data_IF_510020213377
#
_entry.id   IF_510020213377
#
_cell.length_a   1.000
_cell.length_b   1.000
_cell.length_c   1.000
_cell.angle_alpha   90.00
_cell.angle_beta   90.00
_cell.angle_gamma   90.00
#
_symmetry.space_group_name_H-M   'P 1'
#
loop_
_entity.id
_entity.type
_entity.pdbx_description
1 polymer ?
#
# COMPACT_ATOMS: atom_id res chain seq x y z
N UNK A 1 -44.56 -53.91 -74.45
CA UNK A 1 -44.62 -52.26 -74.19
C UNK A 1 -44.09 -51.37 -75.29
N UNK A 2 -44.87 -50.53 -75.39
CA UNK A 2 -44.30 -49.22 -76.74
C UNK A 2 -42.75 -48.11 -76.32
N UNK A 3 -41.61 -48.26 -77.07
CA UNK A 3 -40.71 -47.82 -76.85
C UNK A 3 -40.80 -45.99 -76.15
N UNK A 4 -42.00 -45.49 -76.56
CA UNK A 4 -42.39 -44.21 -75.91
C UNK A 4 -42.59 -44.13 -74.75
N UNK A 5 -43.22 -45.21 -74.13
CA UNK A 5 -43.93 -45.06 -73.10
C UNK A 5 -42.73 -44.97 -71.76
N UNK A 6 -41.84 -45.98 -72.22
CA UNK A 6 -40.43 -45.75 -71.60
C UNK A 6 -39.72 -44.92 -71.58
N UNK A 7 -39.57 -43.96 -72.42
CA UNK A 7 -39.21 -42.74 -72.67
C UNK A 7 -39.66 -41.50 -71.97
N UNK A 8 -41.08 -41.30 -71.79
CA UNK A 8 -42.07 -40.52 -71.07
C UNK A 8 -41.92 -40.88 -69.52
N UNK A 9 -41.58 -41.87 -68.86
CA UNK A 9 -40.92 -42.54 -67.11
C UNK A 9 -39.87 -41.90 -66.97
N UNK A 10 -38.47 -41.63 -68.09
CA UNK A 10 -37.42 -41.66 -67.91
C UNK A 10 -37.07 -40.46 -67.87
N UNK A 11 -38.01 -39.21 -67.87
CA UNK A 11 -38.34 -37.98 -68.34
C UNK A 11 -38.82 -37.69 -66.91
N UNK A 12 -39.69 -37.82 -66.15
CA UNK A 12 -40.30 -37.95 -65.08
C UNK A 12 -39.52 -38.14 -64.11
N UNK A 13 -38.75 -39.29 -64.20
CA UNK A 13 -38.06 -39.82 -63.42
C UNK A 13 -36.36 -38.89 -63.00
N UNK A 14 -35.73 -38.15 -64.35
CA UNK A 14 -35.13 -37.27 -64.06
C UNK A 14 -35.62 -35.98 -63.17
N UNK A 15 -36.87 -35.43 -63.69
CA UNK A 15 -36.86 -34.40 -63.40
C UNK A 15 -37.35 -34.31 -61.22
N UNK A 16 -37.43 -35.60 -61.08
CA UNK A 16 -37.66 -35.86 -59.45
C UNK A 16 -36.65 -36.13 -59.02
N UNK A 17 -35.27 -36.75 -59.60
CA UNK A 17 -33.91 -37.02 -58.96
C UNK A 17 -33.44 -35.37 -59.12
N UNK A 18 -33.85 -34.44 -60.25
CA UNK A 18 -33.04 -32.88 -60.18
C UNK A 18 -34.15 -32.15 -58.77
N UNK A 19 -35.02 -32.12 -58.76
CA UNK A 19 -36.09 -31.95 -57.44
C UNK A 19 -35.55 -32.52 -56.31
N UNK A 20 -35.13 -33.77 -56.35
CA UNK A 20 -34.32 -34.28 -54.76
C UNK A 20 -32.99 -33.36 -54.89
N UNK A 21 -32.45 -33.65 -55.48
CA UNK A 21 -31.05 -32.83 -55.55
C UNK A 21 -30.83 -31.44 -55.64
N UNK A 22 -31.64 -30.47 -55.95
CA UNK A 22 -32.00 -29.37 -55.43
C UNK A 22 -32.03 -29.24 -53.96
N UNK A 23 -33.38 -30.21 -53.40
CA UNK A 23 -33.74 -30.26 -52.34
C UNK A 23 -32.78 -30.31 -51.43
N UNK A 24 -32.03 -31.24 -51.75
CA UNK A 24 -30.66 -31.69 -50.97
C UNK A 24 -29.51 -30.53 -50.89
N UNK A 25 -29.24 -29.99 -51.99
CA UNK A 25 -28.36 -28.75 -51.79
C UNK A 25 -28.71 -27.51 -51.08
N UNK A 26 -30.24 -27.22 -50.90
CA UNK A 26 -31.03 -26.25 -50.16
C UNK A 26 -30.61 -26.81 -49.14
N UNK A 27 -31.01 -27.57 -48.01
CA UNK A 27 -30.84 -28.21 -47.25
C UNK A 27 -28.94 -27.60 -46.35
N UNK A 28 -28.80 -28.35 -47.34
CA UNK A 28 -27.01 -28.51 -47.19
C UNK A 28 -26.57 -26.77 -47.22
N UNK A 29 -27.59 -25.99 -47.62
CA UNK A 29 -26.32 -24.34 -47.71
C UNK A 29 -27.82 -23.51 -46.18
N UNK A 30 -28.83 -24.42 -46.17
CA UNK A 30 -29.01 -23.66 -45.20
C UNK A 30 -28.31 -24.03 -43.77
N UNK A 31 -28.25 -25.50 -43.71
CA UNK A 31 -27.75 -26.37 -42.58
C UNK A 31 -26.04 -25.29 -42.22
N UNK A 32 -25.13 -25.17 -43.12
CA UNK A 32 -24.38 -24.55 -43.45
C UNK A 32 -24.23 -22.53 -42.96
N UNK A 33 -25.36 -22.48 -43.43
CA UNK A 33 -25.40 -20.72 -43.31
C UNK A 33 -26.01 -20.36 -40.99
N UNK A 34 -26.78 -21.50 -41.27
CA UNK A 34 -26.88 -21.46 -39.26
C UNK A 34 -25.57 -22.13 -38.49
N UNK A 35 -25.40 -23.05 -38.65
CA UNK A 35 -23.66 -23.65 -38.39
C UNK A 35 -22.83 -22.35 -38.50
N UNK A 36 -22.85 -21.50 -39.33
CA UNK A 36 -22.01 -20.18 -39.17
C UNK A 36 -22.59 -19.29 -38.09
N UNK A 37 -24.02 -19.48 -38.34
CA UNK A 37 -24.32 -18.02 -38.10
C UNK A 37 -24.39 -18.42 -36.01
N UNK A 38 -24.36 -19.32 -36.13
CA UNK A 38 -24.21 -20.50 -34.17
C UNK A 38 -22.52 -19.96 -34.22
N UNK A 39 -21.68 -20.86 -34.91
CA UNK A 39 -20.26 -20.46 -34.74
C UNK A 39 -20.15 -18.70 -34.25
N UNK A 40 -20.27 -17.86 -35.37
CA UNK A 40 -20.06 -16.07 -35.04
C UNK A 40 -20.84 -15.98 -33.39
N UNK A 41 -22.36 -16.69 -33.44
CA UNK A 41 -23.02 -16.28 -32.23
C UNK A 41 -22.35 -16.86 -30.75
N UNK A 42 -21.88 -18.22 -30.95
CA UNK A 42 -20.80 -18.33 -29.59
C UNK A 42 -19.77 -17.67 -29.37
N UNK A 43 -19.08 -17.38 -30.62
CA UNK A 43 -17.58 -16.56 -30.28
C UNK A 43 -17.82 -15.39 -29.79
N UNK A 44 -19.07 -14.56 -30.71
CA UNK A 44 -19.36 -13.45 -30.03
C UNK A 44 -19.43 -13.26 -28.43
N UNK A 45 -20.55 -14.17 -28.03
CA UNK A 45 -20.41 -14.72 -26.74
C UNK A 45 -19.63 -14.83 -25.84
N UNK A 46 -18.21 -15.74 -26.55
CA UNK A 46 -16.81 -16.01 -25.79
C UNK A 46 -16.16 -14.33 -25.35
N UNK A 47 -16.14 -13.77 -26.78
CA UNK A 47 -15.54 -12.42 -26.75
C UNK A 47 -16.13 -11.70 -25.65
N UNK A 48 -17.24 -11.55 -25.52
CA UNK A 48 -18.28 -10.52 -24.66
C UNK A 48 -18.06 -11.21 -23.31
N UNK A 49 -18.14 -12.46 -22.95
CA UNK A 49 -17.52 -13.12 -21.46
C UNK A 49 -16.64 -12.55 -21.31
N UNK A 50 -15.29 -12.58 -22.06
CA UNK A 50 -13.68 -12.13 -22.08
C UNK A 50 -13.61 -11.10 -21.77
N UNK A 51 -13.98 -10.23 -22.41
CA UNK A 51 -14.38 -8.53 -22.03
C UNK A 51 -14.26 -8.14 -20.99
N UNK A 52 -16.14 -9.16 -20.10
CA UNK A 52 -16.25 -8.63 -18.90
C UNK A 52 -15.56 -9.06 -17.82
N UNK A 53 -14.84 -10.38 -18.09
CA UNK A 53 -13.96 -11.01 -16.98
C UNK A 53 -12.86 -9.48 -17.00
N UNK A 54 -12.07 -9.24 -17.99
CA UNK A 54 -10.94 -8.86 -17.77
C UNK A 54 -11.50 -7.17 -17.61
N UNK A 55 -12.43 -6.18 -17.70
CA UNK A 55 -12.85 -5.59 -16.99
C UNK A 55 -13.24 -5.74 -15.39
N UNK A 56 -13.66 -6.52 -15.29
CA UNK A 56 -13.87 -7.28 -13.66
C UNK A 56 -12.98 -7.33 -12.72
N UNK A 57 -11.37 -7.94 -13.35
CA UNK A 57 -10.65 -8.08 -12.89
C UNK A 57 -9.22 -6.61 -13.18
N UNK A 58 -9.34 -6.18 -13.74
CA UNK A 58 -9.15 -4.68 -13.61
C UNK A 58 -9.42 -3.74 -12.59
N UNK A 59 -10.60 -3.69 -12.70
CA UNK A 59 -11.37 -3.02 -11.73
C UNK A 59 -11.00 -3.31 -9.65
N UNK A 60 -10.95 -4.99 -9.36
CA UNK A 60 -10.46 -5.19 -8.85
C UNK A 60 -9.09 -4.89 -8.74
N UNK A 61 -8.20 -4.92 -9.65
CA UNK A 61 -6.40 -4.82 -9.60
C UNK A 61 -6.68 -2.96 -9.00
N UNK A 62 -7.44 -2.38 -9.86
CA UNK A 62 -7.41 -0.64 -9.43
C UNK A 62 -7.87 -0.48 -8.33
N UNK A 63 -9.08 -0.94 -7.63
CA UNK A 63 -9.70 -1.11 -6.26
C UNK A 63 -8.61 -1.45 -5.02
N UNK A 64 -7.58 -2.42 -5.36
CA UNK A 64 -6.35 -2.77 -4.59
C UNK A 64 -5.56 -2.14 -4.41
N UNK A 65 -4.97 -1.72 -5.82
CA UNK A 65 -4.02 -0.70 -5.33
C UNK A 65 -4.41 0.50 -5.19
N UNK A 66 -5.66 1.21 -4.83
CA UNK A 66 -6.04 2.47 -3.90
C UNK A 66 -6.57 2.30 -2.72
N UNK A 67 -6.65 0.72 -2.03
CA UNK A 67 -6.67 0.65 -0.73
C UNK A 67 -5.02 0.52 -0.21
N UNK A 68 -4.48 0.13 -1.02
CA UNK A 68 -2.49 0.34 -0.88
C UNK A 68 -2.38 1.55 -0.73
N UNK A 69 -2.35 2.48 -1.73
CA UNK A 69 -2.01 3.53 -1.68
C UNK A 69 -2.60 4.41 -0.42
N UNK A 70 -3.82 4.06 -0.06
CA UNK A 70 -4.45 4.75 0.97
C UNK A 70 -4.27 4.24 2.21
N UNK A 71 -3.25 3.22 2.31
CA UNK A 71 -2.88 2.51 3.64
C UNK A 71 -1.55 3.30 3.91
N UNK A 72 -0.64 3.57 2.66
CA UNK A 72 1.07 3.89 2.31
C UNK A 72 0.41 5.29 2.74
N UNK A 73 -0.62 6.54 2.86
CA UNK A 73 -0.40 7.57 3.32
C UNK A 73 -1.65 8.01 4.08
N UNK A 74 -2.25 6.77 5.00
CA UNK A 74 -2.23 6.81 6.32
C UNK A 74 -1.28 6.27 7.20
N UNK A 75 -0.21 5.62 6.93
CA UNK A 75 1.15 5.46 7.67
C UNK A 75 1.81 6.56 7.45
N UNK A 76 2.01 7.05 6.66
CA UNK A 76 2.95 8.16 6.44
C UNK A 76 2.73 9.53 7.25
N UNK A 77 1.03 9.50 7.09
CA UNK A 77 0.54 10.76 8.12
C UNK A 77 0.67 10.33 9.48
N UNK A 78 0.71 9.42 9.99
CA UNK A 78 0.74 8.90 11.62
C UNK A 78 2.40 8.79 11.78
N UNK A 79 3.08 8.42 11.22
CA UNK A 79 5.04 8.35 10.82
C UNK A 79 5.05 9.67 11.23
N UNK A 80 4.53 10.90 10.54
CA UNK A 80 4.88 12.40 10.51
C UNK A 80 4.46 13.07 11.88
N UNK A 81 3.05 12.72 12.30
CA UNK A 81 2.80 12.95 13.51
C UNK A 81 3.75 12.73 15.10
N UNK A 82 4.03 10.98 14.67
CA UNK A 82 5.18 10.54 15.58
C UNK A 82 6.36 11.23 15.89
N UNK A 83 6.60 11.67 14.94
CA UNK A 83 7.80 12.30 14.61
C UNK A 83 7.62 13.77 15.16
N UNK A 84 6.83 14.77 14.95
CA UNK A 84 6.37 15.74 14.99
C UNK A 84 6.09 15.96 16.62
N UNK A 85 5.47 14.97 17.30
CA UNK A 85 5.32 14.75 18.80
C UNK A 85 6.09 14.53 19.37
N UNK A 86 7.39 13.31 19.15
CA UNK A 86 9.08 13.22 19.19
C UNK A 86 9.45 14.96 19.49
N UNK A 87 9.90 15.41 18.50
CA UNK A 87 10.63 16.65 18.31
C UNK A 87 9.98 17.56 19.17
N UNK A 88 8.43 17.56 19.31
CA UNK A 88 7.99 19.01 20.37
C UNK A 88 8.29 18.03 21.92
N UNK A 89 8.03 16.85 22.19
CA UNK A 89 8.84 16.10 23.73
C UNK A 89 10.15 16.54 24.01
N UNK A 90 11.19 16.33 22.80
CA UNK A 90 12.57 17.35 23.33
C UNK A 90 12.56 18.71 23.24
N UNK A 91 11.72 19.44 22.20
CA UNK A 91 12.10 20.76 22.46
C UNK A 91 11.40 21.26 24.14
N UNK A 92 10.54 20.61 24.59
CA UNK A 92 9.98 20.77 26.10
C UNK A 92 11.26 20.56 27.33
N UNK A 93 11.41 19.29 26.67
CA UNK A 93 12.26 18.59 27.93
C UNK A 93 13.89 19.65 27.83
N UNK A 94 14.44 20.45 27.22
CA UNK A 94 14.83 20.96 26.70
C UNK A 94 14.76 22.39 27.40
N UNK A 95 13.82 23.23 27.03
CA UNK A 95 13.03 24.33 27.43
C UNK A 95 13.00 24.02 29.26
N UNK A 96 12.62 22.73 29.93
CA UNK A 96 12.33 22.51 31.59
C UNK A 96 13.81 22.20 31.86
N UNK A 97 15.04 21.96 31.17
CA UNK A 97 16.27 22.68 31.58
C UNK A 97 16.91 23.37 31.60
N UNK A 98 16.59 23.88 30.68
CA UNK A 98 16.94 25.45 30.89
C UNK A 98 16.22 26.36 31.89
N UNK A 99 14.76 26.01 32.19
CA UNK A 99 14.06 26.96 33.41
C UNK A 99 14.97 26.15 35.00
N UNK A 100 15.00 25.07 34.85
CA UNK A 100 15.61 24.46 35.99
C UNK A 100 17.10 25.57 36.14
N UNK A 101 17.75 25.34 35.34
CA UNK A 101 19.33 25.80 35.53
C UNK A 101 19.20 27.32 35.57
N UNK A 102 18.22 28.55 35.69
CA UNK A 102 17.93 29.43 35.86
C UNK A 102 17.44 29.41 37.23
N UNK A 103 16.39 28.85 37.44
CA UNK A 103 15.84 28.47 38.67
C UNK A 103 17.43 28.40 39.99
N UNK A 104 17.90 27.33 39.43
CA UNK A 104 18.91 27.20 40.42
C UNK A 104 20.14 27.75 40.53
N UNK A 105 20.15 28.99 39.67
CA UNK A 105 21.01 29.93 39.29
C UNK A 105 20.92 31.27 40.57
N UNK A 106 19.52 31.72 40.34
CA UNK A 106 18.78 32.38 41.30
C UNK A 106 19.15 31.88 42.74
N UNK A 107 18.40 30.54 43.21
CA UNK A 107 18.82 30.05 44.01
C UNK A 107 19.77 30.04 45.09
N UNK A 108 21.03 30.04 44.24
CA UNK A 108 22.51 29.49 44.40
C UNK A 108 22.93 31.59 44.71
N UNK A 109 22.47 32.33 43.69
CA UNK A 109 22.57 33.92 43.86
C UNK A 109 22.31 34.59 45.22
N UNK A 110 20.65 34.12 45.32
CA UNK A 110 19.89 34.31 46.29
C UNK A 110 20.50 33.95 48.54
N UNK A 111 21.23 32.96 48.18
CA UNK A 111 21.53 31.86 49.50
C UNK A 111 23.04 33.08 49.35
N UNK A 112 23.70 33.25 48.69
CA UNK A 112 25.19 33.74 48.69
C UNK A 112 25.22 35.18 49.36
N UNK A 113 24.02 36.06 48.71
CA UNK A 113 23.52 37.56 49.00
C UNK A 113 23.26 37.39 50.66
N UNK A 114 22.58 36.24 51.16
CA UNK A 114 21.98 35.75 52.77
C UNK A 114 23.25 35.20 53.51
N UNK A 115 24.72 35.17 52.54
CA UNK A 115 25.59 34.67 53.74
C UNK A 115 26.32 35.86 54.22
N UNK A 116 26.44 36.63 54.49
CA UNK A 116 27.41 37.64 55.57
C UNK A 116 27.37 37.42 56.81
N UNK A 117 26.59 36.11 57.42
CA UNK A 117 26.58 35.60 58.99
C UNK A 117 27.94 34.61 59.14
N UNK A 118 27.92 33.50 57.47
CA UNK A 118 28.73 32.72 57.44
C UNK A 118 29.98 32.46 57.49
N UNK A 119 30.63 33.48 56.80
CA UNK A 119 32.10 34.13 56.36
C UNK A 119 32.54 34.70 56.96
N UNK A 120 32.56 34.19 58.33
CA UNK A 120 33.57 34.45 60.17
C UNK A 120 34.34 33.19 60.11
N UNK A 121 34.44 31.83 59.53
CA UNK A 121 34.35 30.66 59.80
C UNK A 121 35.74 30.32 58.59
N UNK A 122 36.19 30.30 58.19
CA UNK A 122 37.28 29.91 57.18
C UNK A 122 37.22 28.54 56.09
N UNK A 123 36.17 28.39 56.19
CA UNK A 123 35.97 27.03 55.14
C UNK A 123 36.33 26.83 53.61
N UNK A 124 37.19 25.83 53.90
CA UNK A 124 37.82 25.50 52.21
C UNK A 124 37.67 26.32 51.52
N UNK A 125 38.34 26.67 50.52
CA UNK A 125 37.59 26.74 49.10
C UNK A 125 37.19 26.22 47.94
N UNK A 126 36.07 25.47 47.55
CA UNK A 126 35.77 24.89 46.99
C UNK A 126 36.60 25.06 45.25
N UNK A 127 36.44 23.95 45.09
CA UNK A 127 37.70 23.81 43.57
C UNK A 127 36.69 23.92 42.71
N UNK A 128 36.73 25.25 42.11
CA UNK A 128 35.66 25.79 41.57
C UNK A 128 36.22 25.31 39.85
N UNK A 129 37.39 25.44 39.29
CA UNK A 129 37.69 24.53 38.48
C UNK A 129 37.51 23.20 37.89
N UNK A 130 37.84 22.31 39.02
CA UNK A 130 36.98 20.83 38.66
C UNK A 130 34.95 20.92 39.02
N UNK A 131 34.64 21.47 39.35
CA UNK A 131 33.31 21.89 39.34
C UNK A 131 32.36 21.79 37.90
N UNK A 132 33.42 23.54 37.44
CA UNK A 132 33.06 23.90 36.45
C UNK A 132 33.57 22.87 35.09
N UNK A 133 34.26 22.27 34.97
CA UNK A 133 35.11 20.88 34.33
C UNK A 133 33.64 20.24 34.35
N UNK A 134 33.27 19.47 35.43
CA UNK A 134 32.36 18.68 35.43
C UNK A 134 30.81 18.86 34.97
N UNK A 135 30.37 20.30 35.26
CA UNK A 135 29.08 21.00 34.75
C UNK A 135 29.42 20.59 33.34
N UNK A 136 30.60 21.12 32.50
CA UNK A 136 30.98 21.75 31.10
C UNK A 136 30.82 19.65 30.23
N UNK A 137 30.99 18.66 31.13
CA UNK A 137 30.89 17.44 30.64
C UNK A 137 29.91 17.03 30.81
N UNK A 138 28.46 17.19 31.83
CA UNK A 138 27.68 16.81 32.17
C UNK A 138 26.74 17.92 30.80
N UNK A 139 26.53 18.77 30.37
CA UNK A 139 26.31 19.58 29.25
C UNK A 139 26.80 19.09 28.06
N UNK A 140 27.95 18.46 27.47
CA UNK A 140 28.32 17.91 26.54
C UNK A 140 27.27 16.22 26.33
N UNK A 141 27.49 15.85 27.42
CA UNK A 141 26.86 14.23 27.51
C UNK A 141 25.26 14.65 27.90
N UNK A 142 24.45 15.21 28.13
CA UNK A 142 23.12 15.50 27.88
C UNK A 142 22.76 15.92 26.44
N UNK A 143 23.79 17.13 25.76
CA UNK A 143 23.51 17.30 24.41
C UNK A 143 23.97 16.08 23.78
N UNK A 144 24.98 15.15 23.46
CA UNK A 144 24.72 14.01 22.42
C UNK A 144 23.91 13.23 23.21
N UNK A 145 23.53 12.76 24.15
CA UNK A 145 22.47 11.89 24.27
C UNK A 145 20.97 12.20 23.57
N UNK A 146 20.79 13.79 23.49
CA UNK A 146 20.00 13.94 22.86
C UNK A 146 20.05 14.04 21.41
N UNK A 147 20.89 14.23 20.78
CA UNK A 147 21.06 13.59 19.04
C UNK A 147 20.97 12.02 19.37
N UNK A 148 21.80 11.87 20.01
CA UNK A 148 21.42 9.89 19.63
C UNK A 148 19.97 9.84 19.79
N UNK A 149 19.30 10.26 20.83
CA UNK A 149 17.78 10.11 20.85
C UNK A 149 16.60 10.55 19.53
N UNK A 150 17.41 12.00 19.13
CA UNK A 150 17.06 12.15 17.83
C UNK A 150 16.77 11.00 16.67
N UNK A 151 18.08 10.30 16.41
CA UNK A 151 18.24 9.88 15.88
C UNK A 151 17.64 8.50 15.91
N UNK A 152 17.63 8.38 17.08
CA UNK A 152 17.00 6.44 17.40
C UNK A 152 15.04 6.96 17.33
N UNK A 153 14.69 8.07 17.65
CA UNK A 153 13.29 8.03 17.65
C UNK A 153 13.29 8.07 16.13
N UNK A 154 14.02 9.12 15.53
CA UNK A 154 13.68 9.15 13.46
C UNK A 154 13.71 7.41 13.09
N UNK A 155 14.83 6.54 13.55
CA UNK A 155 14.99 5.31 12.97
C UNK A 155 13.72 4.56 13.11
N UNK A 156 13.46 4.72 14.40
CA UNK A 156 12.15 3.55 15.25
C UNK A 156 10.85 4.14 14.20
N UNK A 157 10.43 5.49 14.14
CA UNK A 157 9.47 5.99 13.78
C UNK A 157 9.36 5.25 12.07
N UNK A 158 10.64 5.78 11.20
CA UNK A 158 10.53 4.89 10.09
C UNK A 158 10.54 3.42 9.85
N UNK A 159 11.60 2.74 11.19
CA UNK A 159 11.15 1.45 10.90
C UNK A 159 9.92 0.49 11.15
N UNK A 160 9.73 1.16 11.75
CA UNK A 160 7.69 0.64 12.18
C UNK A 160 6.41 1.41 11.20
N UNK A 161 7.26 2.27 10.29
CA UNK A 161 6.23 2.81 9.24
C UNK A 161 6.72 2.05 8.24
N UNK A 162 7.55 1.25 8.00
CA UNK A 162 8.21 0.38 6.84
C UNK A 162 7.75 -0.62 7.15
N UNK A 163 7.55 -1.72 8.48
CA UNK A 163 6.94 -2.77 8.64
C UNK A 163 5.64 -3.09 8.81
N UNK A 164 4.67 -1.47 9.09
CA UNK A 164 3.14 -1.45 8.87
C UNK A 164 3.20 -1.89 6.91
N UNK A 165 3.73 -0.62 6.54
CA UNK A 165 3.69 -0.76 5.29
C UNK A 165 3.71 -2.20 4.34
N UNK A 166 5.03 -2.70 4.70
CA UNK A 166 4.92 -4.16 4.30
C UNK A 166 3.79 -5.06 4.93
N UNK A 167 3.76 -5.08 6.04
CA UNK A 167 1.96 -5.66 6.33
C UNK A 167 0.55 -5.42 5.31
N UNK A 168 0.98 -4.46 5.12
CA UNK A 168 -0.45 -3.63 4.54
C UNK A 168 -0.20 -4.43 3.19
N UNK A 169 0.81 -4.32 2.38
CA UNK A 169 1.19 -4.66 1.15
C UNK A 169 1.21 -6.79 1.39
N UNK A 170 1.42 -7.34 1.95
CA UNK A 170 1.31 -8.75 2.23
C UNK A 170 -0.20 -8.80 2.25
N UNK A 171 -0.81 -7.85 3.25
CA UNK A 171 -2.76 -8.23 3.58
C UNK A 171 -3.35 -8.17 2.06
N UNK A 172 -3.35 -7.64 0.91
CA UNK A 172 -3.72 -6.66 0.08
C UNK A 172 -3.43 -7.97 -0.83
N UNK A 173 -2.09 -8.55 -1.05
CA UNK A 173 -1.77 -9.53 -1.65
C UNK A 173 -2.42 -10.78 -1.31
N UNK A 174 -2.27 -11.27 -0.18
CA UNK A 174 -3.01 -12.29 0.50
C UNK A 174 -4.41 -12.27 0.06
N UNK A 175 -5.35 -11.25 -0.08
CA UNK A 175 -6.68 -11.24 -0.30
C UNK A 175 -6.38 -11.62 -1.65
N UNK A 176 -5.99 -10.82 -2.80
CA UNK A 176 -5.86 -10.93 -3.87
C UNK A 176 -5.63 -12.43 -4.51
N UNK A 177 -4.61 -13.64 -3.84
CA UNK A 177 -5.08 -14.44 -3.89
C UNK A 177 -5.45 -15.95 -3.55
N UNK A 178 -6.77 -15.83 -3.60
CA UNK A 178 -7.27 -17.16 -3.36
C UNK A 178 -7.66 -18.29 -4.19
N UNK A 179 -7.40 -17.51 -5.17
CA UNK A 179 -7.51 -18.70 -6.56
C UNK A 179 -6.15 -19.29 -6.87
N UNK A 180 -5.06 -19.29 -5.66
CA UNK A 180 -3.79 -19.76 -6.30
C UNK A 180 -3.72 -21.14 -5.20
N UNK A 181 -4.34 -21.05 -4.51
CA UNK A 181 -4.17 -22.09 -3.78
C UNK A 181 -4.64 -23.45 -3.40
N UNK A 182 -5.99 -23.11 -5.12
CA UNK A 182 -6.39 -24.70 -5.63
C UNK A 182 -6.27 -25.37 -6.89
N UNK A 183 -4.81 -25.05 -7.08
CA UNK A 183 -4.50 -26.42 -7.83
C UNK A 183 -3.42 -27.06 -7.31
#
# INVERSE_FOLDING_TARGET
MTFGQLKAYAWQLAAIALGVLLAVQSVRLANAQRDHARAVGVFNAAAATAERKAREQSETYRAKEKELRNAHDKIERETQATLAAATAGADRAVAAGQRLRRDLTDYITAHRERAPAAAAASQCAPDAPALDLLADLFRRADQRAGELAAIADTARARGTACERAHDAARDTLNEAAPHAQAR
#
